data_IF_627165812903
#
_entry.id   IF_627165812903
#
_cell.length_a   1.000
_cell.length_b   1.000
_cell.length_c   1.000
_cell.angle_alpha   90.00
_cell.angle_beta   90.00
_cell.angle_gamma   90.00
#
_symmetry.space_group_name_H-M   'P 1'
#
loop_
_entity.id
_entity.type
_entity.pdbx_description
1 polymer ?
#
# COMPACT_ATOMS: atom_id res chain seq x y z
N UNK A 1 -24.18 11.96 -16.85
CA UNK A 1 -23.95 12.25 -16.30
C UNK A 1 -24.27 12.15 -15.46
N UNK A 2 -23.76 11.90 -14.89
CA UNK A 2 -23.67 10.93 -14.42
C UNK A 2 -24.02 11.26 -13.27
N UNK A 3 -23.78 11.78 -13.32
CA UNK A 3 -23.32 10.91 -12.76
C UNK A 3 -24.28 10.46 -11.21
N UNK A 4 -24.20 10.77 -11.93
CA UNK A 4 -24.63 9.43 -11.02
C UNK A 4 -24.06 8.91 -9.80
N UNK A 5 -23.97 8.73 -10.01
CA UNK A 5 -23.84 8.16 -9.10
C UNK A 5 -22.21 7.54 -9.02
N UNK A 6 -22.31 7.92 -9.24
CA UNK A 6 -21.23 6.96 -9.04
C UNK A 6 -20.13 7.64 -9.17
N UNK A 7 -20.12 8.51 -7.97
CA UNK A 7 -18.64 9.03 -7.00
C UNK A 7 -17.57 8.45 -6.33
N UNK A 8 -17.81 6.74 -6.53
CA UNK A 8 -17.14 5.83 -6.19
C UNK A 8 -15.34 6.01 -6.56
N UNK A 9 -14.86 6.06 -5.97
CA UNK A 9 -13.24 6.48 -6.29
C UNK A 9 -12.27 5.53 -5.47
N UNK A 10 -11.27 4.69 -5.84
CA UNK A 10 -10.10 4.58 -5.00
C UNK A 10 -9.10 5.61 -4.97
N UNK A 11 -8.73 5.40 -3.43
CA UNK A 11 -7.08 6.42 -3.48
C UNK A 11 -6.29 5.66 -2.88
N UNK A 12 -4.83 5.15 -3.80
CA UNK A 12 -4.34 4.29 -3.36
C UNK A 12 -3.02 4.77 -3.09
N UNK A 13 -2.28 4.62 -2.30
CA UNK A 13 -1.03 4.86 -1.23
C UNK A 13 0.10 4.03 -1.64
N UNK A 14 1.39 4.08 -1.99
CA UNK A 14 2.11 2.64 -2.32
C UNK A 14 3.89 3.38 -1.15
N UNK A 15 4.39 2.74 -0.15
CA UNK A 15 5.87 2.62 0.09
C UNK A 15 6.73 2.00 -0.57
N UNK A 16 7.83 1.85 -0.91
CA UNK A 16 8.63 0.74 -1.67
C UNK A 16 9.76 0.89 -1.05
N UNK A 17 10.80 -0.33 -1.50
CA UNK A 17 12.21 -0.73 -0.94
C UNK A 17 13.16 0.38 -1.06
N UNK A 18 12.87 0.80 -1.83
CA UNK A 18 13.36 2.41 -2.78
C UNK A 18 13.41 2.81 -3.91
N UNK A 19 13.72 3.96 -4.66
CA UNK A 19 12.86 4.65 -5.68
C UNK A 19 13.65 3.99 -6.94
N UNK A 20 14.05 2.77 -6.93
CA UNK A 20 14.69 2.58 -8.19
C UNK A 20 14.21 1.08 -8.95
N UNK A 21 14.26 1.00 -10.23
CA UNK A 21 12.82 0.07 -11.16
C UNK A 21 13.31 -1.69 -10.18
N UNK A 22 13.82 -1.68 -9.80
CA UNK A 22 13.88 -3.07 -9.03
C UNK A 22 13.51 -3.04 -7.52
N UNK A 23 12.16 -1.97 -7.19
CA UNK A 23 11.77 -1.59 -5.85
C UNK A 23 10.78 -2.36 -5.83
N UNK A 24 10.73 -3.27 -4.36
CA UNK A 24 9.52 -3.74 -3.85
C UNK A 24 8.56 -2.73 -3.21
N UNK A 25 7.23 -3.15 -2.94
CA UNK A 25 6.04 -2.82 -2.59
C UNK A 25 6.24 -3.02 -1.16
N UNK A 26 6.65 -2.04 0.30
CA UNK A 26 6.53 -2.52 1.38
C UNK A 26 5.14 -1.94 2.12
N UNK A 27 4.61 -1.26 1.72
CA UNK A 27 3.44 -0.87 2.26
C UNK A 27 2.33 -0.54 1.31
N UNK A 28 0.93 -0.64 1.29
CA UNK A 28 -0.51 -0.78 0.86
C UNK A 28 -1.06 0.41 1.81
N UNK A 29 -1.61 1.54 1.23
CA UNK A 29 -2.99 1.96 1.60
C UNK A 29 -4.10 2.35 0.43
N UNK A 30 -5.27 1.85 0.84
CA UNK A 30 -6.47 2.18 -0.09
C UNK A 30 -7.12 2.74 0.71
N UNK A 31 -7.81 3.76 0.37
CA UNK A 31 -9.48 4.75 0.87
C UNK A 31 -10.57 4.55 -0.35
N UNK A 32 -11.21 3.95 -0.37
CA UNK A 32 -12.37 3.80 -1.58
C UNK A 32 -12.90 4.93 -0.71
N UNK A 33 -13.79 6.21 -1.69
CA UNK A 33 -14.73 7.12 -1.18
C UNK A 33 -15.38 6.89 -2.24
N UNK A 34 -17.08 7.47 -1.59
CA UNK A 34 -18.30 7.57 -2.35
C UNK A 34 -18.86 8.58 -1.90
N UNK A 35 -19.27 9.37 -2.75
CA UNK A 35 -19.78 10.57 -2.57
C UNK A 35 -19.37 11.44 -1.66
N UNK A 36 -18.18 11.48 -1.52
CA UNK A 36 -16.94 12.81 -1.19
C UNK A 36 -17.03 11.98 0.56
N UNK A 37 -17.55 10.92 0.62
CA UNK A 37 -17.05 10.29 1.84
C UNK A 37 -16.41 8.66 2.29
N UNK A 38 -15.29 8.54 3.11
CA UNK A 38 -14.84 7.39 3.69
C UNK A 38 -15.97 5.98 2.89
N UNK A 39 -15.90 5.30 2.40
CA UNK A 39 -16.86 3.91 2.29
C UNK A 39 -16.14 2.75 2.41
N UNK A 40 -14.82 2.75 2.59
CA UNK A 40 -14.22 1.82 3.02
C UNK A 40 -12.93 1.86 3.31
N UNK A 41 -11.69 1.39 3.90
CA UNK A 41 -10.43 1.69 3.73
C UNK A 41 -9.91 0.11 3.85
N UNK A 42 -8.48 -0.05 3.60
CA UNK A 42 -7.91 -0.99 3.43
C UNK A 42 -5.95 -0.43 3.68
N UNK A 43 -5.28 -0.78 4.55
CA UNK A 43 -3.92 -0.94 4.48
C UNK A 43 -3.06 -2.16 5.27
N UNK A 44 -1.79 -2.50 4.52
CA UNK A 44 -1.03 -3.43 5.08
C UNK A 44 0.65 -3.12 4.81
N UNK A 45 1.44 -3.64 5.51
CA UNK A 45 2.76 -3.75 5.49
C UNK A 45 2.78 -5.21 5.01
N UNK A 46 4.20 -5.07 3.83
CA UNK A 46 4.34 -5.99 2.74
C UNK A 46 5.47 -6.66 2.74
N UNK A 47 5.73 -8.17 3.09
CA UNK A 47 7.02 -8.33 3.09
C UNK A 47 7.93 -8.51 1.86
N UNK A 48 8.72 -7.73 1.17
CA UNK A 48 9.06 -7.05 -0.22
C UNK A 48 10.34 -8.58 -0.17
N UNK A 49 10.39 -9.33 0.55
CA UNK A 49 11.79 -10.34 0.68
C UNK A 49 12.87 -10.03 0.10
N UNK A 50 13.35 -8.46 0.34
CA UNK A 50 14.49 -8.25 0.47
C UNK A 50 14.68 -6.86 1.70
N UNK A 51 16.17 -6.29 1.72
CA UNK A 51 16.07 -5.63 2.47
C UNK A 51 15.96 -3.79 2.03
N UNK A 52 16.07 -3.22 2.87
CA UNK A 52 15.25 -1.54 2.99
C UNK A 52 16.50 -0.83 2.26
N UNK A 53 16.78 -0.03 1.63
CA UNK A 53 17.48 1.30 1.67
C UNK A 53 17.31 2.21 2.92
N UNK A 54 18.68 2.30 3.83
CA UNK A 54 18.46 3.33 5.08
C UNK A 54 17.83 4.64 4.84
N UNK A 55 17.95 4.78 3.85
CA UNK A 55 17.00 5.97 3.18
C UNK A 55 15.66 5.85 3.18
N UNK A 56 15.08 4.78 3.19
CA UNK A 56 13.70 4.39 3.47
C UNK A 56 13.57 4.33 4.14
N UNK A 57 14.11 3.34 5.36
CA UNK A 57 14.33 3.54 7.15
C UNK A 57 14.19 4.89 7.38
N UNK A 58 15.08 5.86 7.56
CA UNK A 58 15.00 6.85 7.89
C UNK A 58 13.55 7.70 7.45
N UNK A 59 12.97 7.74 6.23
CA UNK A 59 12.21 8.72 5.52
C UNK A 59 10.56 7.91 6.18
N UNK A 60 10.36 6.76 6.16
CA UNK A 60 9.06 6.04 6.95
C UNK A 60 9.26 5.77 8.09
N UNK A 61 10.44 4.99 8.70
CA UNK A 61 10.62 4.60 10.15
C UNK A 61 9.87 2.76 9.88
N UNK A 62 9.99 2.23 8.79
CA UNK A 62 9.77 0.90 9.23
C UNK A 62 10.44 0.26 9.13
N UNK A 63 11.09 -1.12 9.28
CA UNK A 63 12.31 -1.57 9.59
C UNK A 63 12.35 -3.23 9.09
N UNK A 64 13.62 -3.65 8.62
CA UNK A 64 13.72 -5.06 7.97
C UNK A 64 12.80 -6.22 8.92
N UNK A 65 12.66 -5.66 9.83
CA UNK A 65 12.58 -6.98 11.14
C UNK A 65 10.67 -6.90 11.22
N UNK A 66 10.16 -5.73 11.27
CA UNK A 66 8.29 -5.86 10.49
C UNK A 66 8.09 -6.02 9.68
N UNK A 67 9.01 -5.92 8.63
CA UNK A 67 8.54 -6.33 7.67
C UNK A 67 8.48 -7.81 7.15
N UNK A 68 9.61 -8.24 7.74
CA UNK A 68 9.62 -10.39 8.20
C UNK A 68 8.65 -10.69 8.40
N UNK A 69 7.62 -10.29 9.13
CA UNK A 69 6.59 -10.59 9.59
C UNK A 69 5.28 -10.39 8.76
N UNK A 70 5.03 -9.16 7.93
CA UNK A 70 4.18 -9.07 6.68
C UNK A 70 3.96 -9.95 6.00
N UNK A 71 2.94 -10.11 5.82
CA UNK A 71 2.42 -11.17 4.25
C UNK A 71 3.07 -10.13 2.77
N UNK A 72 2.43 -11.75 2.10
CA UNK A 72 3.32 -11.54 0.99
C UNK A 72 2.59 -10.44 -0.30
N UNK A 73 2.59 -9.68 -0.93
CA UNK A 73 1.75 -8.96 -1.79
C UNK A 73 0.91 -9.79 -2.75
N UNK A 74 1.34 -11.14 -3.39
CA UNK A 74 0.29 -12.17 -3.45
C UNK A 74 -0.94 -12.38 -2.52
N UNK A 75 -0.39 -12.06 -1.41
CA UNK A 75 -1.73 -13.08 -0.30
C UNK A 75 -2.61 -11.30 -0.28
N UNK A 76 -1.99 -10.22 -0.11
CA UNK A 76 -2.74 -8.85 -0.14
C UNK A 76 -3.63 -8.70 -1.46
N UNK A 77 -2.85 -8.98 -2.69
CA UNK A 77 -3.82 -8.62 -3.83
C UNK A 77 -4.94 -9.48 -4.01
N UNK A 78 -4.43 -11.03 -3.61
CA UNK A 78 -5.98 -11.65 -2.93
C UNK A 78 -6.91 -10.96 -2.29
N UNK A 79 -6.67 -10.60 -1.18
CA UNK A 79 -7.80 -9.96 -0.32
C UNK A 79 -8.34 -8.63 -1.07
N UNK A 80 -7.40 -7.85 -2.01
CA UNK A 80 -7.63 -6.50 -2.67
C UNK A 80 -8.47 -7.11 -3.82
N UNK A 81 -8.19 -8.00 -4.56
CA UNK A 81 -9.12 -8.52 -5.72
C UNK A 81 -9.81 -9.48 -6.01
#
# INVERSE_FOLDING_TARGET
MSEKNTNKYAIVDLEATSASSTASIIQVGIVIMQNGQVFDEFASDVNPHQELDDHIIHLTGITDQQLAQAPDFSEIARTIF
#
